data_IF_710872713609
#
_entry.id   IF_710872713609
#
_cell.length_a   1.000
_cell.length_b   1.000
_cell.length_c   1.000
_cell.angle_alpha   90.00
_cell.angle_beta   90.00
_cell.angle_gamma   90.00
#
_symmetry.space_group_name_H-M   'P 1'
#
loop_
_entity.id
_entity.type
_entity.pdbx_description
1 polymer ?
#
# COMPACT_ATOMS: atom_id res chain seq x y z
N UNK A 1 -71.75 0.96 -1.06
CA UNK A 1 -73.11 0.87 -1.08
C UNK A 1 -73.30 0.04 -1.69
N UNK A 2 -74.86 0.07 -2.78
CA UNK A 2 -75.38 -0.47 -3.94
C UNK A 2 -74.64 0.44 -4.62
N UNK A 3 -73.91 0.26 -6.04
CA UNK A 3 -73.73 1.47 -6.94
C UNK A 3 -72.35 2.17 -6.74
N UNK A 4 -71.79 1.89 -5.75
CA UNK A 4 -70.31 2.86 -5.49
C UNK A 4 -70.33 4.28 -4.74
N UNK A 5 -71.39 4.14 -3.91
CA UNK A 5 -71.38 5.64 -3.63
C UNK A 5 -70.79 5.49 -2.31
N UNK A 6 -70.31 6.58 -1.55
CA UNK A 6 -69.83 6.48 -0.06
C UNK A 6 -71.42 7.02 0.79
N UNK A 7 -71.65 6.33 1.88
CA UNK A 7 -72.89 6.06 2.62
C UNK A 7 -71.98 6.66 4.14
N UNK A 8 -70.79 6.20 3.91
CA UNK A 8 -70.55 6.54 5.64
C UNK A 8 -68.77 6.99 5.34
N UNK A 9 -67.93 7.70 6.02
CA UNK A 9 -66.38 7.67 6.02
C UNK A 9 -65.97 7.90 7.55
N UNK A 10 -64.78 7.27 7.74
CA UNK A 10 -64.13 7.46 9.17
C UNK A 10 -62.82 8.80 8.97
N UNK A 11 -62.91 9.40 9.93
CA UNK A 11 -62.23 10.58 10.04
C UNK A 11 -60.78 10.66 9.53
N UNK A 12 -59.86 9.54 9.19
CA UNK A 12 -58.56 9.06 8.52
C UNK A 12 -59.16 9.08 6.92
N UNK A 13 -59.94 9.19 6.45
CA UNK A 13 -60.41 9.27 5.11
C UNK A 13 -61.04 10.43 4.60
N UNK A 14 -61.12 11.25 5.75
CA UNK A 14 -61.56 12.37 5.23
C UNK A 14 -60.30 13.31 5.54
N UNK A 15 -59.34 13.16 6.57
CA UNK A 15 -58.49 13.98 6.60
C UNK A 15 -57.17 13.52 5.39
N UNK A 16 -57.16 12.13 4.82
CA UNK A 16 -55.91 11.79 4.49
C UNK A 16 -56.44 11.94 2.46
N UNK A 17 -57.90 12.39 2.47
CA UNK A 17 -58.51 12.83 0.95
C UNK A 17 -58.66 14.42 0.80
N UNK A 18 -58.77 14.78 2.36
CA UNK A 18 -59.05 16.56 2.88
C UNK A 18 -60.21 16.82 2.33
N UNK A 19 -60.96 16.19 2.20
CA UNK A 19 -62.62 16.47 2.13
C UNK A 19 -63.31 16.33 3.47
N UNK A 20 -64.49 16.83 3.41
CA UNK A 20 -65.48 16.99 4.74
C UNK A 20 -66.49 16.07 4.75
N UNK A 21 -66.63 15.56 5.91
CA UNK A 21 -67.63 13.85 5.78
C UNK A 21 -68.97 14.19 5.15
N UNK A 22 -69.60 15.43 4.93
CA UNK A 22 -70.64 15.70 4.18
C UNK A 22 -70.25 16.24 3.13
N UNK A 23 -69.28 16.28 2.51
CA UNK A 23 -69.12 16.53 1.38
C UNK A 23 -68.60 15.04 0.27
N UNK A 24 -68.38 14.24 1.20
CA UNK A 24 -67.92 12.37 0.38
C UNK A 24 -68.94 11.73 0.58
N UNK A 25 -70.17 11.95 1.76
CA UNK A 25 -71.22 11.37 1.80
C UNK A 25 -72.48 11.46 0.71
N UNK A 26 -72.99 10.37 0.09
CA UNK A 26 -73.37 10.47 -1.74
C UNK A 26 -73.02 11.05 -2.21
N UNK A 27 -71.53 11.20 -2.49
CA UNK A 27 -70.80 11.14 -3.99
C UNK A 27 -70.33 9.90 -4.15
N UNK A 28 -70.40 9.90 -5.51
CA UNK A 28 -69.52 8.08 -6.32
C UNK A 28 -67.77 8.60 -5.85
N UNK A 29 -67.82 6.85 -5.41
CA UNK A 29 -66.32 7.11 -4.57
C UNK A 29 -65.26 7.03 -5.52
N UNK A 30 -65.71 7.05 -6.72
CA UNK A 30 -64.56 7.32 -8.07
C UNK A 30 -64.06 8.59 -8.00
N UNK A 31 -64.74 9.56 -7.39
CA UNK A 31 -64.27 11.11 -6.85
C UNK A 31 -62.95 11.37 -6.20
N UNK A 32 -62.52 10.26 -5.51
CA UNK A 32 -61.27 9.64 -4.88
C UNK A 32 -60.34 9.42 -6.03
N UNK A 33 -60.31 8.92 -7.09
CA UNK A 33 -59.40 8.47 -8.10
C UNK A 33 -59.60 9.11 -9.53
N UNK A 34 -58.18 9.40 -9.27
CA UNK A 34 -57.91 10.71 -11.19
C UNK A 34 -58.64 9.78 -12.21
N UNK A 35 -58.48 10.40 -13.20
CA UNK A 35 -59.38 10.30 -14.72
C UNK A 35 -58.61 8.73 -14.96
N UNK A 36 -57.49 8.46 -15.26
CA UNK A 36 -56.88 7.11 -15.60
C UNK A 36 -56.92 6.45 -14.87
N UNK A 37 -57.12 5.89 -13.54
CA UNK A 37 -57.20 4.95 -12.64
C UNK A 37 -59.25 4.70 -12.95
N UNK A 38 -59.72 5.25 -13.17
CA UNK A 38 -61.00 5.64 -12.65
C UNK A 38 -62.04 4.21 -13.34
N UNK A 39 -61.34 3.64 -14.72
CA UNK A 39 -62.01 2.63 -15.34
C UNK A 39 -61.71 1.15 -14.38
N UNK A 40 -60.99 1.23 -14.08
CA UNK A 40 -60.05 0.09 -12.94
C UNK A 40 -60.73 0.16 -12.13
N UNK A 41 -61.18 0.86 -11.23
CA UNK A 41 -61.64 1.08 -9.58
C UNK A 41 -63.32 0.91 -9.81
N UNK A 42 -63.83 1.51 -11.16
CA UNK A 42 -65.25 1.19 -11.68
C UNK A 42 -65.43 -0.13 -11.99
N UNK A 43 -65.05 -1.03 -12.54
CA UNK A 43 -64.53 -2.21 -12.67
C UNK A 43 -64.24 -3.13 -11.71
N UNK A 44 -63.62 -2.95 -10.62
CA UNK A 44 -63.53 -3.18 -9.60
C UNK A 44 -64.75 -3.45 -8.55
N UNK A 45 -65.52 -2.44 -8.32
CA UNK A 45 -66.93 -2.04 -8.07
C UNK A 45 -68.25 -2.76 -8.57
N UNK A 46 -67.96 -2.73 -10.19
CA UNK A 46 -69.05 -3.50 -10.59
C UNK A 46 -68.66 -4.77 -10.65
N UNK A 47 -67.81 -5.72 -10.77
CA UNK A 47 -67.39 -7.05 -10.77
C UNK A 47 -67.50 -7.49 -9.37
N UNK A 48 -67.83 -6.77 -8.66
CA UNK A 48 -68.15 -7.18 -6.96
C UNK A 48 -66.51 -8.03 -6.59
N UNK A 49 -65.34 -7.39 -7.19
CA UNK A 49 -64.34 -8.02 -6.08
C UNK A 49 -64.02 -7.56 -5.45
N UNK A 50 -63.29 -8.26 -4.25
CA UNK A 50 -63.08 -7.90 -2.68
C UNK A 50 -61.69 -8.17 -2.61
N UNK A 51 -60.65 -8.44 -3.91
CA UNK A 51 -59.03 -8.76 -3.39
C UNK A 51 -58.88 -7.35 -3.51
N UNK A 52 -57.45 -7.18 -2.58
CA UNK A 52 -57.19 -5.78 -2.47
C UNK A 52 -56.24 -5.47 -3.89
N UNK A 53 -55.98 -4.09 -3.84
CA UNK A 53 -55.44 -3.77 -5.35
C UNK A 53 -54.69 -2.84 -5.18
N UNK A 54 -54.18 -2.12 -5.81
CA UNK A 54 -53.28 -0.93 -5.78
C UNK A 54 -54.29 0.04 -6.88
N UNK A 55 -53.85 1.32 -6.59
CA UNK A 55 -54.43 2.20 -7.08
C UNK A 55 -53.69 3.49 -7.03
N UNK A 56 -54.31 5.11 -7.54
CA UNK A 56 -54.08 6.25 -6.82
C UNK A 56 -55.18 7.06 -6.54
N UNK A 57 -54.84 7.88 -5.74
CA UNK A 57 -55.73 8.34 -5.04
C UNK A 57 -56.03 9.85 -5.35
N UNK A 58 -57.06 10.80 -5.88
CA UNK A 58 -56.76 11.79 -5.63
C UNK A 58 -57.65 13.09 -4.37
N UNK A 59 -56.73 13.78 -3.82
CA UNK A 59 -57.33 14.39 -2.75
C UNK A 59 -58.26 15.93 -3.42
N UNK A 60 -58.67 16.41 -2.60
CA UNK A 60 -59.75 17.56 -3.06
C UNK A 60 -58.70 18.94 -3.60
N UNK A 61 -57.76 19.34 -3.29
CA UNK A 61 -56.78 20.00 -3.77
C UNK A 61 -55.80 19.79 -5.27
N UNK A 62 -56.25 18.26 -5.87
CA UNK A 62 -55.87 17.62 -7.18
C UNK A 62 -54.12 16.74 -6.78
N UNK A 63 -53.80 16.61 -5.45
CA UNK A 63 -52.91 16.00 -5.12
C UNK A 63 -53.03 14.44 -5.60
N UNK A 64 -52.10 13.83 -6.46
CA UNK A 64 -52.26 12.29 -6.74
C UNK A 64 -51.24 11.63 -5.89
N UNK A 65 -51.56 10.37 -5.56
CA UNK A 65 -50.77 9.78 -4.11
C UNK A 65 -51.39 8.30 -4.60
N UNK A 66 -50.29 7.68 -4.11
CA UNK A 66 -50.73 5.62 -4.29
C UNK A 66 -51.36 5.67 -3.22
N UNK A 67 -52.46 4.77 -3.53
CA UNK A 67 -53.15 3.87 -2.24
C UNK A 67 -53.17 2.59 -2.57
N UNK A 68 -53.40 1.97 -1.72
CA UNK A 68 -54.19 0.10 -1.42
C UNK A 68 -55.42 0.22 -1.14
N UNK A 69 -56.27 -0.29 -1.44
CA UNK A 69 -57.70 -0.37 -1.93
C UNK A 69 -57.87 -1.79 -1.12
N UNK A 70 -58.64 -1.86 -0.18
CA UNK A 70 -59.13 -3.07 0.16
C UNK A 70 -60.55 -3.23 0.75
N UNK A 71 -61.20 -3.68 -0.19
CA UNK A 71 -62.89 -4.13 -0.16
C UNK A 71 -62.93 -5.26 0.42
N UNK A 72 -64.43 -5.01 1.62
CA UNK A 72 -65.20 -6.16 1.90
C UNK A 72 -66.28 -6.24 2.12
N UNK A 73 -67.13 -7.10 1.99
CA UNK A 73 -68.46 -7.04 1.94
C UNK A 73 -69.15 -7.82 3.51
N UNK A 74 -69.92 -6.80 4.05
CA UNK A 74 -70.62 -6.88 5.34
C UNK A 74 -72.09 -7.08 5.33
N UNK A 75 -72.82 -7.71 5.91
CA UNK A 75 -74.13 -7.66 6.14
C UNK A 75 -74.36 -7.01 6.97
N UNK A 76 -75.63 -5.72 6.68
CA UNK A 76 -75.63 -4.44 7.33
C UNK A 76 -77.26 -4.50 7.61
N UNK A 77 -78.18 -4.74 8.34
CA UNK A 77 -79.86 -4.27 8.46
C UNK A 77 -80.11 -5.07 7.28
N UNK A 78 -79.85 -6.45 6.98
CA UNK A 78 -80.61 -7.64 5.74
C UNK A 78 -79.87 -7.31 4.73
N UNK A 79 -79.40 -6.21 4.24
CA UNK A 79 -78.62 -5.54 3.08
C UNK A 79 -77.10 -5.91 2.81
N UNK A 80 -76.34 -6.28 1.55
CA UNK A 80 -75.13 -6.78 1.72
C UNK A 80 -74.21 -4.91 1.35
N UNK A 81 -73.41 -4.87 2.49
CA UNK A 81 -72.77 -3.15 2.09
C UNK A 81 -71.01 -3.54 1.85
N UNK A 82 -70.60 -3.01 0.86
CA UNK A 82 -69.40 -2.39 0.59
C UNK A 82 -68.19 -1.48 1.49
N UNK A 83 -67.60 -2.22 2.58
CA UNK A 83 -66.89 -1.38 3.44
C UNK A 83 -65.21 -1.50 2.73
N UNK A 84 -64.58 -0.50 2.64
CA UNK A 84 -63.40 -0.06 1.76
C UNK A 84 -62.52 0.23 3.05
N UNK A 85 -61.26 -0.56 3.20
CA UNK A 85 -60.06 0.58 3.52
C UNK A 85 -59.78 1.35 2.43
N UNK A 86 -59.00 2.10 2.56
CA UNK A 86 -58.00 2.54 1.32
C UNK A 86 -57.03 3.19 2.68
N UNK A 87 -55.36 2.72 1.84
CA UNK A 87 -54.51 2.76 2.89
C UNK A 87 -53.12 3.61 2.28
N UNK A 88 -52.76 5.00 2.13
CA UNK A 88 -51.38 5.44 1.69
C UNK A 88 -50.48 4.91 1.74
N UNK A 89 -49.70 4.54 0.92
CA UNK A 89 -48.35 4.24 -0.10
C UNK A 89 -47.55 4.23 -0.12
N UNK A 90 -47.43 6.41 0.12
CA UNK A 90 -46.44 7.36 -0.55
C UNK A 90 -45.67 6.65 0.16
N UNK A 91 -45.46 6.77 1.82
CA UNK A 91 -44.25 6.71 2.30
C UNK A 91 -43.64 5.24 1.86
N UNK A 92 -43.77 4.27 2.08
CA UNK A 92 -43.90 2.80 1.63
C UNK A 92 -43.02 3.11 0.77
N UNK A 93 -43.78 3.31 -0.89
CA UNK A 93 -43.04 3.67 -2.20
C UNK A 93 -42.01 4.67 -2.05
N UNK A 94 -41.90 5.91 -1.01
CA UNK A 94 -40.37 6.03 -1.18
C UNK A 94 -39.76 5.96 -0.67
N UNK A 95 -39.53 4.81 0.61
CA UNK A 95 -38.85 4.00 1.27
C UNK A 95 -38.48 3.19 0.00
N UNK A 96 -39.01 2.24 -0.61
CA UNK A 96 -38.65 1.56 -1.56
C UNK A 96 -37.97 2.43 -2.76
N UNK A 97 -37.92 3.03 -3.44
CA UNK A 97 -37.35 3.74 -4.21
C UNK A 97 -36.00 4.36 -3.56
N UNK A 98 -36.12 5.15 -2.60
CA UNK A 98 -35.08 5.61 -1.76
C UNK A 98 -33.90 4.17 -1.80
N UNK A 99 -34.22 2.79 -1.15
CA UNK A 99 -33.19 2.27 -1.16
C UNK A 99 -32.79 1.70 -2.45
N UNK A 100 -33.85 1.68 -3.33
CA UNK A 100 -33.59 0.74 -4.27
C UNK A 100 -32.72 1.84 -5.42
N UNK A 101 -32.70 3.60 -5.15
CA UNK A 101 -31.69 4.32 -5.76
C UNK A 101 -30.50 4.10 -4.84
N UNK A 102 -30.52 3.84 -3.57
CA UNK A 102 -29.17 3.53 -3.18
C UNK A 102 -28.47 2.79 -3.14
N UNK A 103 -28.84 1.14 -3.49
CA UNK A 103 -28.61 0.22 -3.90
C UNK A 103 -27.72 0.53 -5.12
N UNK A 104 -28.48 1.07 -5.76
CA UNK A 104 -27.89 1.04 -7.70
C UNK A 104 -26.87 2.03 -7.51
N UNK A 105 -26.65 3.15 -6.69
CA UNK A 105 -25.35 3.85 -6.51
C UNK A 105 -24.72 3.23 -6.04
N UNK A 106 -24.56 2.66 -5.22
CA UNK A 106 -23.51 1.92 -4.26
C UNK A 106 -23.15 0.66 -5.41
N UNK A 107 -24.28 0.12 -6.07
CA UNK A 107 -23.18 -0.96 -6.97
C UNK A 107 -22.62 -0.06 -8.04
N UNK A 108 -22.71 0.99 -8.61
CA UNK A 108 -22.51 1.67 -9.37
C UNK A 108 -21.08 2.21 -9.00
N UNK A 109 -20.96 2.59 -7.60
CA UNK A 109 -19.30 3.15 -7.30
C UNK A 109 -18.77 1.82 -6.77
N UNK A 110 -19.09 0.57 -6.67
CA UNK A 110 -18.02 -0.97 -6.29
C UNK A 110 -17.75 -1.23 -7.82
N UNK A 111 -18.42 -1.17 -9.05
CA UNK A 111 -18.20 -1.51 -9.94
C UNK A 111 -17.16 -1.00 -11.21
N UNK A 112 -17.65 0.63 -10.75
CA UNK A 112 -16.43 1.29 -11.34
C UNK A 112 -15.29 1.73 -10.90
N UNK A 113 -14.83 1.35 -9.37
CA UNK A 113 -14.03 0.98 -8.94
C UNK A 113 -12.63 0.68 -9.46
N UNK A 114 -11.77 1.46 -9.91
CA UNK A 114 -9.90 0.76 -9.88
C UNK A 114 -9.73 -0.61 -9.42
N UNK A 115 -10.17 0.06 -7.87
CA UNK A 115 -9.41 -1.02 -6.68
C UNK A 115 -10.39 -2.48 -7.21
N UNK A 116 -9.38 -3.98 -6.48
CA UNK A 116 -10.00 -5.16 -6.23
C UNK A 116 -10.84 -4.69 -5.03
N UNK A 117 -12.14 -5.09 -5.21
CA UNK A 117 -12.97 -5.24 -4.23
C UNK A 117 -13.38 -6.65 -3.83
N UNK A 118 -13.60 -7.23 -3.23
CA UNK A 118 -14.12 -8.55 -2.87
C UNK A 118 -14.36 -8.97 -1.74
N UNK A 119 -15.57 -9.96 -1.03
CA UNK A 119 -16.04 -10.50 -0.22
C UNK A 119 -15.67 -12.01 0.25
N UNK A 120 -15.15 -12.06 1.25
CA UNK A 120 -14.53 -13.50 1.65
C UNK A 120 -15.51 -14.29 3.36
N UNK A 121 -15.54 -15.23 3.09
CA UNK A 121 -16.51 -15.61 4.55
C UNK A 121 -14.96 -15.81 5.34
N UNK A 122 -15.40 -15.21 6.83
CA UNK A 122 -14.54 -15.42 7.85
C UNK A 122 -13.98 -16.94 7.91
N UNK A 123 -15.35 -17.53 8.15
CA UNK A 123 -14.96 -19.50 8.46
C UNK A 123 -14.16 -20.39 7.41
N UNK A 124 -15.29 -20.16 5.81
CA UNK A 124 -14.61 -21.19 4.80
C UNK A 124 -13.69 -20.66 3.97
N UNK A 125 -13.24 -19.60 4.30
CA UNK A 125 -12.20 -18.98 3.49
C UNK A 125 -12.84 -18.33 2.03
N UNK A 126 -13.61 -19.08 1.83
CA UNK A 126 -14.40 -18.36 0.01
C UNK A 126 -14.88 -16.92 -0.20
N UNK A 127 -14.35 -16.95 -0.99
CA UNK A 127 -14.78 -15.60 -1.98
C UNK A 127 -16.57 -15.51 -1.86
N UNK A 128 -17.30 -14.80 -1.42
CA UNK A 128 -18.22 -14.50 -1.58
C UNK A 128 -19.20 -13.60 -2.55
N UNK A 129 -18.15 -12.77 -3.02
CA UNK A 129 -18.55 -11.58 -4.35
C UNK A 129 -17.24 -11.23 -4.61
N UNK A 130 -17.07 -10.46 -5.75
CA UNK A 130 -16.32 -10.03 -6.32
C UNK A 130 -16.37 -8.29 -7.52
N UNK A 131 -15.85 -7.08 -7.56
CA UNK A 131 -16.30 -6.29 -8.40
C UNK A 131 -15.40 -6.63 -9.32
N UNK A 132 -15.90 -6.15 -10.82
CA UNK A 132 -15.00 -6.66 -12.24
C UNK A 132 -13.48 -6.33 -11.86
N UNK A 133 -13.18 -5.06 -10.97
CA UNK A 133 -11.73 -4.68 -11.41
C UNK A 133 -11.10 -6.07 -10.69
N UNK A 134 -11.34 -6.86 -9.73
CA UNK A 134 -10.71 -7.74 -9.15
C UNK A 134 -10.32 -8.62 -10.62
N UNK A 135 -12.10 -9.16 -10.84
CA UNK A 135 -11.78 -10.42 -12.07
C UNK A 135 -10.88 -9.70 -13.36
N UNK A 136 -10.81 -8.80 -13.79
CA UNK A 136 -10.16 -8.35 -14.78
C UNK A 136 -8.04 -8.62 -14.17
N UNK A 137 -8.47 -7.70 -12.92
CA UNK A 137 -6.83 -7.59 -12.39
C UNK A 137 -6.33 -9.53 -12.23
N UNK A 138 -7.44 -10.04 -11.90
CA UNK A 138 -6.42 -11.40 -11.73
C UNK A 138 -6.91 -12.21 -12.29
N UNK A 139 -7.61 -12.06 -13.36
CA UNK A 139 -8.32 -12.90 -15.00
C UNK A 139 -9.08 -14.16 -14.38
N UNK A 140 -9.42 -14.14 -13.46
CA UNK A 140 -10.25 -15.14 -13.14
C UNK A 140 -11.50 -14.64 -13.67
N UNK A 141 -12.97 -15.54 -13.46
CA UNK A 141 -14.39 -15.61 -13.93
C UNK A 141 -14.78 -15.36 -12.67
N UNK A 142 -16.70 -14.71 -12.49
CA UNK A 142 -17.06 -14.71 -11.32
C UNK A 142 -17.32 -15.89 -10.63
N UNK A 143 -17.74 -17.30 -11.69
CA UNK A 143 -17.81 -18.55 -11.12
C UNK A 143 -16.28 -19.13 -10.93
N UNK A 144 -15.40 -18.90 -11.25
CA UNK A 144 -14.42 -19.45 -10.54
C UNK A 144 -14.16 -18.81 -9.24
N UNK A 145 -14.06 -17.80 -9.21
CA UNK A 145 -13.47 -16.71 -8.01
C UNK A 145 -14.66 -17.47 -6.57
N UNK A 146 -15.81 -17.56 -6.95
CA UNK A 146 -17.44 -18.02 -6.11
C UNK A 146 -16.40 -19.53 -5.87
N UNK A 147 -15.88 -20.33 -6.33
CA UNK A 147 -15.30 -21.68 -5.71
C UNK A 147 -13.85 -21.50 -5.07
N UNK A 148 -13.15 -20.09 -5.45
CA UNK A 148 -11.52 -20.21 -4.86
C UNK A 148 -11.84 -19.80 -3.30
N UNK A 149 -10.83 -19.93 -2.50
CA UNK A 149 -10.41 -19.62 -1.31
C UNK A 149 -9.13 -18.25 -1.08
N UNK A 150 -9.21 -17.55 0.12
CA UNK A 150 -8.35 -16.79 -0.09
C UNK A 150 -6.99 -17.54 0.11
N UNK A 151 -6.61 -18.70 0.49
CA UNK A 151 -5.93 -19.05 -0.22
C UNK A 151 -4.93 -19.46 -1.40
N UNK A 152 -5.82 -19.58 -2.73
CA UNK A 152 -6.05 -19.64 -3.74
C UNK A 152 -5.26 -18.65 -4.34
N UNK A 153 -5.72 -17.40 -4.22
CA UNK A 153 -5.49 -15.76 -4.47
C UNK A 153 -4.22 -15.45 -3.66
N UNK A 154 -4.00 -15.61 -2.33
CA UNK A 154 -3.25 -15.19 -1.72
C UNK A 154 -2.08 -15.62 -1.98
N UNK A 155 -0.41 -15.50 -1.83
CA UNK A 155 0.33 -15.90 -2.65
C UNK A 155 1.50 -15.83 -1.09
N UNK A 156 0.58 -16.08 0.17
CA UNK A 156 1.44 -16.41 1.20
C UNK A 156 1.38 -17.85 2.02
N UNK A 157 1.61 -17.79 3.15
CA UNK A 157 1.39 -19.21 3.97
C UNK A 157 0.47 -18.77 4.55
N UNK A 158 -0.85 -20.41 4.71
CA UNK A 158 -1.87 -20.57 4.97
C UNK A 158 -1.46 -19.64 6.63
N UNK A 159 -0.81 -19.93 7.51
CA UNK A 159 -0.74 -20.10 9.03
C UNK A 159 -0.17 -17.95 9.26
N UNK A 160 0.32 -17.48 8.44
CA UNK A 160 -0.12 -16.15 8.11
C UNK A 160 -1.20 -15.46 7.54
N UNK A 161 -1.74 -15.79 6.66
CA UNK A 161 -3.63 -15.81 6.53
C UNK A 161 -4.80 -16.05 7.53
N UNK A 162 -4.29 -16.90 8.24
CA UNK A 162 -5.03 -17.49 9.18
C UNK A 162 -4.99 -16.29 10.21
N UNK A 163 -3.68 -16.33 10.63
CA UNK A 163 -3.21 -15.37 11.73
C UNK A 163 -3.77 -13.76 11.58
N UNK A 164 -3.54 -13.34 10.29
CA UNK A 164 -4.54 -12.15 9.90
C UNK A 164 -5.74 -12.14 10.01
N UNK A 165 -6.30 -13.14 9.91
CA UNK A 165 -7.83 -12.91 9.74
C UNK A 165 -8.23 -12.96 11.14
N UNK A 166 -7.77 -13.38 11.90
CA UNK A 166 -7.76 -13.70 13.70
C UNK A 166 -7.75 -12.10 13.93
N UNK A 167 -6.54 -11.62 13.59
CA UNK A 167 -6.61 -10.40 14.39
C UNK A 167 -7.66 -9.45 13.30
N UNK A 168 -7.91 -9.24 12.34
CA UNK A 168 -9.31 -8.78 11.78
C UNK A 168 -10.52 -8.59 12.12
N UNK A 169 -10.58 -9.89 12.48
CA UNK A 169 -11.59 -10.62 13.28
C UNK A 169 -11.76 -9.71 14.49
N UNK A 170 -10.62 -9.72 15.21
CA UNK A 170 -11.03 -8.55 16.81
C UNK A 170 -11.04 -6.96 16.59
N UNK A 171 -10.02 -6.75 15.65
CA UNK A 171 -9.93 -5.23 15.27
C UNK A 171 -11.02 -4.43 14.68
N UNK A 172 -11.63 -5.54 13.75
CA UNK A 172 -12.63 -5.17 13.08
C UNK A 172 -12.48 -4.35 11.57
N UNK A 173 -10.98 -3.82 11.78
CA UNK A 173 -10.41 -3.45 10.64
C UNK A 173 -9.21 -3.44 10.71
N UNK A 174 -7.99 -3.81 9.54
CA UNK A 174 -6.95 -3.88 9.68
C UNK A 174 -6.03 -3.33 8.08
N UNK A 175 -5.24 -2.62 8.09
CA UNK A 175 -4.23 -2.41 6.93
C UNK A 175 -2.99 -3.46 7.00
N UNK A 176 -3.36 -4.64 5.69
CA UNK A 176 -1.84 -5.55 5.44
C UNK A 176 -0.82 -4.80 5.16
N UNK A 177 -0.78 -4.01 4.37
CA UNK A 177 0.42 -3.27 3.82
C UNK A 177 0.35 -4.38 1.90
N UNK A 178 1.79 -4.43 1.37
CA UNK A 178 2.27 -4.82 0.30
C UNK A 178 2.09 -6.33 0.59
N UNK A 179 1.29 -6.98 -0.43
CA UNK A 179 1.12 -8.80 -0.56
C UNK A 179 1.08 -8.95 -1.93
N UNK A 180 1.38 -9.73 -2.40
CA UNK A 180 1.24 -10.69 -3.86
C UNK A 180 0.10 -11.56 -3.52
N UNK A 181 -0.81 -10.97 -4.90
CA UNK A 181 -2.08 -12.45 -5.20
C UNK A 181 -1.85 -13.04 -6.84
N UNK A 182 -1.91 -14.15 -6.70
CA UNK A 182 -2.00 -15.17 -7.53
C UNK A 182 -2.89 -15.05 -9.02
N UNK A 183 -2.69 -14.43 -10.11
CA UNK A 183 -3.60 -14.46 -11.32
C UNK A 183 -3.40 -15.55 -11.57
N UNK A 184 -4.71 -15.90 -12.54
CA UNK A 184 -4.95 -17.29 -13.08
C UNK A 184 -3.89 -17.98 -14.01
N UNK A 185 -2.80 -17.23 -14.65
CA UNK A 185 -1.52 -17.39 -15.92
C UNK A 185 -0.85 -17.96 -14.50
N UNK A 186 -0.75 -17.70 -13.45
CA UNK A 186 0.63 -18.23 -12.62
C UNK A 186 1.29 -17.04 -12.39
N UNK A 187 0.93 -16.23 -12.59
CA UNK A 187 2.20 -14.87 -12.35
C UNK A 187 1.70 -13.76 -10.52
N UNK A 188 2.43 -13.45 -10.43
CA UNK A 188 2.24 -12.78 -9.74
C UNK A 188 1.75 -11.25 -9.46
N UNK A 189 0.70 -10.60 -9.11
CA UNK A 189 0.42 -8.90 -9.09
C UNK A 189 1.09 -8.64 -7.35
N UNK A 190 1.73 -7.43 -7.45
CA UNK A 190 1.84 -7.04 -6.48
C UNK A 190 0.90 -6.18 -5.64
N UNK A 191 0.48 -6.26 -4.77
CA UNK A 191 -1.04 -5.53 -4.39
C UNK A 191 -0.87 -4.91 -2.91
N UNK A 192 -1.36 -3.86 -2.47
CA UNK A 192 -1.22 -3.23 -1.32
C UNK A 192 -3.00 -3.09 -0.62
N UNK A 193 -2.85 -3.92 0.41
CA UNK A 193 -4.18 -4.75 1.27
C UNK A 193 -4.77 -3.88 2.30
N UNK A 194 -5.67 -3.22 2.21
CA UNK A 194 -6.53 -2.96 3.75
C UNK A 194 -7.85 -3.85 3.57
N UNK A 195 -8.18 -4.57 4.61
CA UNK A 195 -9.28 -5.27 4.84
C UNK A 195 -10.44 -4.90 6.91
N UNK A 196 -11.77 -5.13 6.48
CA UNK A 196 -12.26 -4.35 7.28
C UNK A 196 -13.57 -5.92 7.11
N UNK A 197 -13.40 -6.16 8.75
CA UNK A 197 -14.76 -7.48 8.94
C UNK A 197 -16.44 -6.12 8.78
N UNK A 198 -17.22 -7.10 8.01
CA UNK A 198 -17.84 -6.45 7.70
C UNK A 198 -19.42 -7.59 8.07
N UNK A 199 -20.75 -7.64 8.54
CA UNK A 199 -22.21 -8.28 8.36
C UNK A 199 -22.04 -8.50 7.29
N UNK A 200 -22.52 -9.94 6.89
CA UNK A 200 -23.01 -10.52 5.95
C UNK A 200 -24.23 -11.56 6.05
N UNK A 201 -25.19 -11.92 5.68
CA UNK A 201 -26.41 -12.17 5.89
C UNK A 201 -26.19 -13.02 7.64
N UNK A 202 -26.03 -12.42 8.23
CA UNK A 202 -26.12 -12.51 9.76
C UNK A 202 -24.56 -13.26 10.45
N UNK A 203 -23.67 -13.65 8.94
CA UNK A 203 -22.17 -13.93 9.81
C UNK A 203 -21.35 -13.11 9.56
N UNK A 204 -19.97 -13.02 9.57
CA UNK A 204 -19.35 -12.05 9.81
C UNK A 204 -18.20 -12.64 8.61
N UNK A 205 -18.07 -11.66 7.41
CA UNK A 205 -17.17 -11.51 6.57
C UNK A 205 -15.89 -10.57 6.19
N UNK A 206 -15.34 -10.41 5.48
CA UNK A 206 -14.34 -10.08 5.63
C UNK A 206 -14.16 -8.90 4.10
N UNK A 207 -14.42 -7.59 4.00
CA UNK A 207 -14.44 -6.83 2.91
C UNK A 207 -13.03 -6.46 2.63
N UNK A 208 -11.98 -7.04 1.46
CA UNK A 208 -10.96 -6.54 0.85
C UNK A 208 -10.79 -5.79 -0.25
N UNK A 209 -10.34 -4.60 0.48
CA UNK A 209 -9.72 -3.37 -0.99
C UNK A 209 -8.05 -3.56 -0.81
N UNK A 210 -7.92 -4.02 -2.37
CA UNK A 210 -6.43 -4.24 -2.96
C UNK A 210 -6.00 -3.31 -4.09
N UNK A 211 -5.43 -2.36 -4.25
CA UNK A 211 -4.45 -1.32 -5.44
C UNK A 211 -3.66 -3.01 -5.98
N UNK A 212 -3.84 -3.01 -7.06
CA UNK A 212 -2.64 -3.68 -7.58
C UNK A 212 -1.35 -2.55 -8.24
N UNK A 213 0.05 -2.31 -7.73
CA UNK A 213 0.80 -1.71 -7.73
C UNK A 213 1.89 -1.96 -8.45
N UNK A 214 1.35 -3.68 -8.90
CA UNK A 214 2.41 -4.15 -10.07
C UNK A 214 3.11 -3.72 -11.14
N UNK A 215 2.68 -2.73 -11.79
CA UNK A 215 3.15 -1.36 -12.94
C UNK A 215 4.17 -0.86 -12.18
N UNK A 216 3.65 -0.10 -11.32
CA UNK A 216 4.45 1.31 -10.22
C UNK A 216 5.57 0.80 -9.53
N UNK A 217 5.70 -1.13 -9.34
CA UNK A 217 7.03 -1.89 -8.62
C UNK A 217 7.71 -2.28 -10.47
N UNK A 218 7.16 -2.87 -10.97
CA UNK A 218 7.70 -3.01 -12.52
C UNK A 218 8.43 -1.40 -12.74
N UNK A 219 8.14 -0.41 -12.88
CA UNK A 219 8.48 0.79 -13.08
C UNK A 219 9.79 1.07 -12.92
N UNK A 220 9.51 0.89 -11.23
CA UNK A 220 10.59 1.18 -10.08
C UNK A 220 12.02 0.54 -10.47
N UNK A 221 11.82 -0.60 -10.21
CA UNK A 221 12.86 -1.89 -10.35
C UNK A 221 13.64 -1.41 -11.19
N UNK A 222 12.80 -1.19 -12.67
CA UNK A 222 13.84 -0.95 -14.25
C UNK A 222 14.33 0.48 -13.91
N UNK A 223 13.95 1.01 -13.55
CA UNK A 223 14.62 2.80 -13.16
C UNK A 223 15.78 2.31 -12.00
N UNK A 224 15.67 1.67 -11.19
CA UNK A 224 16.68 1.66 -10.44
C UNK A 224 17.67 0.53 -10.95
N UNK A 225 17.54 -0.70 -12.20
CA UNK A 225 18.50 -1.39 -12.98
C UNK A 225 19.00 -0.50 -14.20
N UNK A 226 18.41 0.74 -14.69
CA UNK A 226 19.33 1.59 -15.47
C UNK A 226 19.92 2.11 -14.83
N UNK A 227 19.63 2.84 -13.49
CA UNK A 227 20.13 3.45 -12.45
C UNK A 227 21.82 2.91 -12.06
N UNK A 228 21.47 1.62 -11.87
CA UNK A 228 22.60 0.95 -11.75
C UNK A 228 23.98 0.46 -13.32
N UNK A 229 22.91 0.27 -13.95
CA UNK A 229 24.00 0.34 -15.21
C UNK A 229 24.54 1.04 -15.71
N UNK A 230 24.15 2.34 -15.65
CA UNK A 230 24.79 3.56 -15.93
C UNK A 230 26.11 4.25 -15.35
N UNK A 231 25.86 3.65 -13.96
CA UNK A 231 26.82 3.93 -12.70
C UNK A 231 27.71 2.95 -12.93
N UNK A 232 27.92 1.79 -13.48
CA UNK A 232 28.67 0.93 -14.01
C UNK A 232 29.29 1.35 -15.02
N UNK A 233 28.80 1.56 -16.33
CA UNK A 233 29.22 2.26 -17.08
C UNK A 233 30.09 3.58 -17.23
N UNK A 234 29.60 4.22 -16.29
CA UNK A 234 30.33 5.34 -15.73
C UNK A 234 31.98 5.31 -15.13
N UNK A 235 31.61 3.90 -14.46
CA UNK A 235 32.82 3.63 -13.44
C UNK A 235 33.88 3.35 -14.71
N UNK A 236 33.52 2.38 -15.51
CA UNK A 236 34.25 1.74 -16.59
C UNK A 236 35.08 2.99 -17.46
N UNK A 237 34.27 4.04 -17.94
CA UNK A 237 34.91 5.05 -19.09
C UNK A 237 35.61 5.41 -18.08
N UNK A 238 35.75 5.89 -16.92
CA UNK A 238 36.37 6.79 -15.71
C UNK A 238 37.80 6.23 -15.47
N UNK A 239 37.90 4.53 -15.41
CA UNK A 239 38.91 3.97 -15.38
C UNK A 239 39.83 3.98 -16.43
N UNK A 240 38.73 3.27 -17.67
CA UNK A 240 39.73 3.01 -18.67
C UNK A 240 40.41 4.18 -19.43
N UNK A 241 39.32 5.19 -19.57
CA UNK A 241 40.58 6.24 -20.46
C UNK A 241 40.65 7.48 -19.31
N UNK A 242 39.81 8.22 -18.76
CA UNK A 242 40.40 9.07 -17.79
C UNK A 242 41.42 9.16 -16.69
N UNK A 243 41.41 7.79 -16.06
CA UNK A 243 42.52 7.06 -14.92
C UNK A 243 43.84 6.49 -15.40
N UNK A 244 43.61 5.66 -16.82
CA UNK A 244 45.04 5.32 -17.34
C UNK A 244 45.56 6.74 -18.13
N UNK A 245 45.00 7.78 -18.91
CA UNK A 245 45.27 8.75 -18.93
C UNK A 245 46.55 10.02 -17.81
N UNK A 246 45.91 9.88 -16.93
CA UNK A 246 45.80 10.92 -15.81
C UNK A 246 47.35 9.85 -15.04
N UNK A 247 47.30 8.63 -15.32
CA UNK A 247 48.07 7.57 -14.53
C UNK A 247 49.79 7.63 -15.83
N UNK A 248 49.13 7.59 -17.05
CA UNK A 248 50.31 8.14 -17.78
C UNK A 248 51.32 9.15 -18.05
N UNK A 249 50.86 10.18 -17.66
CA UNK A 249 51.11 11.99 -17.67
C UNK A 249 51.91 11.38 -16.19
N UNK A 250 51.55 11.05 -15.09
CA UNK A 250 52.03 11.07 -13.88
C UNK A 250 53.32 10.23 -14.34
N UNK A 251 53.48 9.15 -15.18
CA UNK A 251 54.64 8.34 -15.32
C UNK A 251 55.72 8.98 -16.20
N UNK A 252 55.30 9.79 -16.98
CA UNK A 252 55.86 11.16 -17.87
C UNK A 252 56.53 11.70 -17.20
N UNK A 253 56.28 12.53 -15.90
CA UNK A 253 56.30 13.71 -15.22
C UNK A 253 57.78 13.32 -14.32
N UNK A 254 57.13 11.79 -13.87
CA UNK A 254 58.14 11.12 -13.14
C UNK A 254 59.52 10.41 -13.62
N UNK A 255 59.68 10.36 -14.87
CA UNK A 255 60.86 10.33 -15.65
C UNK A 255 61.52 11.60 -16.44
N UNK A 256 61.18 12.56 -16.78
CA UNK A 256 61.41 13.49 -16.81
C UNK A 256 61.99 13.78 -15.35
N UNK A 257 61.52 13.85 -14.31
CA UNK A 257 62.02 14.04 -12.87
C UNK A 257 63.59 13.50 -13.05
N UNK A 258 63.80 12.45 -12.67
CA UNK A 258 64.57 11.23 -13.26
C UNK A 258 65.31 11.57 -14.10
N UNK A 259 65.40 12.07 -15.35
CA UNK A 259 66.65 12.43 -16.64
C UNK A 259 66.94 13.59 -16.08
N UNK A 260 65.99 14.98 -15.63
CA UNK A 260 66.66 16.25 -15.58
C UNK A 260 67.52 16.26 -14.62
N UNK A 261 67.94 15.42 -13.75
CA UNK A 261 69.48 15.67 -12.48
C UNK A 261 68.74 16.99 -11.29
N UNK A 262 69.94 17.08 -10.71
CA UNK A 262 69.19 18.11 -9.68
C UNK A 262 68.94 19.54 -9.48
N UNK A 263 68.12 19.75 -10.85
CA UNK A 263 68.02 21.11 -10.89
C UNK A 263 66.27 20.29 -10.78
N UNK A 264 65.93 20.88 -9.41
CA UNK A 264 64.54 20.43 -8.90
C UNK A 264 63.55 21.67 -9.76
N UNK A 265 62.62 21.41 -10.47
CA UNK A 265 61.69 22.13 -11.16
C UNK A 265 60.73 22.14 -9.85
N UNK A 266 60.41 22.91 -9.24
CA UNK A 266 59.28 23.24 -8.21
C UNK A 266 58.00 22.94 -8.96
N UNK A 267 57.90 23.29 -10.15
CA UNK A 267 56.55 23.17 -10.29
C UNK A 267 55.97 21.91 -11.27
N UNK A 268 57.04 21.20 -11.77
CA UNK A 268 56.94 19.66 -11.94
C UNK A 268 56.64 18.98 -11.01
N UNK A 269 56.94 19.11 -9.72
CA UNK A 269 56.96 18.23 -8.69
C UNK A 269 55.35 18.96 -7.99
N UNK A 270 54.68 19.98 -8.46
CA UNK A 270 53.48 20.40 -7.64
C UNK A 270 52.54 19.55 -8.45
N UNK A 271 53.01 19.89 -10.05
CA UNK A 271 52.20 18.84 -11.09
C UNK A 271 51.92 17.97 -10.61
N UNK A 272 53.01 16.79 -10.73
CA UNK A 272 52.98 15.70 -10.24
C UNK A 272 52.17 15.28 -9.10
N UNK A 273 52.40 16.22 -8.08
CA UNK A 273 51.30 15.90 -7.12
C UNK A 273 49.77 16.33 -7.14
N UNK A 274 49.36 17.41 -8.03
CA UNK A 274 48.37 17.66 -8.67
C UNK A 274 47.61 16.32 -9.08
N UNK A 275 48.37 15.63 -9.70
CA UNK A 275 47.90 14.71 -10.86
C UNK A 275 48.06 13.46 -9.72
N UNK A 276 48.55 13.04 -8.84
CA UNK A 276 48.83 11.53 -8.20
C UNK A 276 47.16 12.13 -7.18
N UNK A 277 46.90 13.43 -6.70
CA UNK A 277 45.70 13.94 -5.63
C UNK A 277 44.45 13.48 -6.93
N UNK A 278 44.81 13.39 -8.21
CA UNK A 278 43.47 13.23 -9.12
C UNK A 278 43.00 12.05 -9.40
N UNK A 279 44.41 11.40 -9.42
CA UNK A 279 44.38 9.39 -9.45
C UNK A 279 43.72 8.99 -8.37
N UNK A 280 44.02 9.56 -7.48
CA UNK A 280 43.59 9.07 -5.82
C UNK A 280 42.06 9.27 -5.58
N UNK A 281 41.23 10.88 -6.35
CA UNK A 281 40.07 10.68 -6.29
C UNK A 281 39.43 10.12 -7.63
N UNK A 282 39.37 9.95 -8.25
CA UNK A 282 39.29 9.02 -9.53
C UNK A 282 39.30 7.50 -9.09
N UNK A 283 40.13 6.80 -8.68
CA UNK A 283 39.93 5.83 -7.53
C UNK A 283 38.89 5.39 -6.69
N UNK A 284 38.54 6.92 -5.44
CA UNK A 284 37.94 6.84 -4.89
C UNK A 284 36.47 6.74 -5.72
N UNK A 285 35.97 7.51 -6.67
CA UNK A 285 34.64 7.95 -7.18
C UNK A 285 34.31 6.13 -7.95
N UNK A 286 35.38 5.81 -8.81
CA UNK A 286 35.36 4.71 -9.24
C UNK A 286 34.84 3.21 -8.47
N UNK A 287 35.37 3.27 -7.43
CA UNK A 287 34.90 2.20 -6.21
C UNK A 287 33.95 2.54 -5.62
N UNK A 288 33.36 3.57 -4.93
CA UNK A 288 32.55 4.40 -5.29
C UNK A 288 31.27 3.85 -6.16
N UNK A 289 31.40 3.77 -7.20
CA UNK A 289 30.41 3.42 -8.29
C UNK A 289 30.27 1.91 -8.52
N UNK A 290 31.25 1.16 -8.37
CA UNK A 290 31.97 -0.20 -8.51
C UNK A 290 31.14 -1.31 -7.45
N UNK A 291 30.93 -0.56 -6.21
CA UNK A 291 30.94 -1.66 -5.08
C UNK A 291 30.10 -2.37 -4.80
N UNK A 292 28.74 -2.45 -6.05
CA UNK A 292 28.21 -3.56 -6.26
C UNK A 292 28.65 -4.47 -7.15
N UNK A 293 28.97 -4.36 -8.17
CA UNK A 293 29.93 -5.72 -9.17
C UNK A 293 30.42 -6.58 -8.61
N UNK A 294 30.73 -6.30 -7.38
CA UNK A 294 31.25 -7.56 -6.53
C UNK A 294 30.27 -8.71 -5.67
N UNK A 295 29.75 -9.34 -7.20
CA UNK A 295 28.58 -10.17 -6.24
C UNK A 295 29.40 -11.81 -6.62
N UNK A 296 30.75 -11.70 -6.90
CA UNK A 296 31.55 -13.36 -6.14
C UNK A 296 32.36 -13.16 -4.89
N UNK A 297 32.34 -11.97 -4.31
CA UNK A 297 33.33 -11.83 -2.88
C UNK A 297 32.88 -12.14 -1.89
N UNK A 298 32.90 -12.35 -0.70
CA UNK A 298 33.02 -12.49 0.67
C UNK A 298 32.78 -11.01 1.32
N UNK A 299 31.92 -10.63 2.20
CA UNK A 299 31.98 -9.34 2.59
C UNK A 299 33.45 -9.11 3.15
N UNK A 300 34.07 -9.84 4.26
CA UNK A 300 35.16 -9.22 4.59
C UNK A 300 35.99 -8.81 3.29
N UNK A 301 36.28 -9.28 2.19
CA UNK A 301 37.05 -8.39 1.39
C UNK A 301 36.39 -7.86 0.87
N UNK A 302 35.77 -7.09 1.13
CA UNK A 302 34.86 -6.45 0.23
C UNK A 302 35.63 -4.73 0.81
N UNK A 303 34.78 -5.08 2.56
CA UNK A 303 35.69 -4.13 3.74
C UNK A 303 36.94 -4.43 3.42
N UNK A 304 38.03 -5.33 3.81
CA UNK A 304 39.58 -5.35 3.31
C UNK A 304 39.73 -4.07 2.12
N UNK A 305 39.15 -4.23 0.97
CA UNK A 305 39.86 -3.37 0.03
C UNK A 305 39.24 -1.99 0.56
N UNK A 306 38.19 -1.51 0.29
CA UNK A 306 36.85 -0.34 1.24
C UNK A 306 38.13 0.19 2.57
N UNK A 307 38.91 -0.53 3.38
CA UNK A 307 39.24 -0.23 4.51
C UNK A 307 41.03 0.38 3.82
N UNK A 308 41.67 -0.37 2.81
CA UNK A 308 42.91 -0.06 2.21
C UNK A 308 42.67 1.29 1.30
N UNK A 309 41.29 1.08 0.77
CA UNK A 309 41.37 2.65 -0.43
C UNK A 309 41.14 3.83 0.87
N UNK A 310 40.47 3.54 1.76
CA UNK A 310 40.37 4.52 2.72
C UNK A 310 41.39 5.33 3.69
N UNK A 311 42.13 3.98 3.54
CA UNK A 311 43.69 4.32 4.47
C UNK A 311 44.80 5.37 3.78
N UNK A 312 44.47 4.92 1.91
CA UNK A 312 45.25 5.76 0.89
C UNK A 312 44.83 7.23 1.01
N UNK A 313 43.51 6.83 1.11
CA UNK A 313 43.03 8.66 0.77
C UNK A 313 43.27 9.65 2.16
N UNK A 314 43.29 8.97 3.08
CA UNK A 314 43.47 9.66 4.40
C UNK A 314 44.84 9.67 4.43
N UNK A 315 45.92 9.67 3.88
CA UNK A 315 47.17 10.32 3.79
C UNK A 315 47.83 10.39 4.97
N UNK A 316 47.20 9.47 6.14
CA UNK A 316 47.90 9.43 7.35
C UNK A 316 47.64 10.53 8.32
N UNK A 317 46.08 11.26 8.09
CA UNK A 317 45.52 11.87 9.03
C UNK A 317 44.81 11.33 9.79
N UNK A 318 44.59 9.68 9.96
CA UNK A 318 43.98 8.98 10.57
C UNK A 318 44.26 7.29 10.40
N UNK A 319 44.83 6.49 11.30
CA UNK A 319 44.87 5.31 11.35
C UNK A 319 43.03 4.55 11.74
N UNK A 320 43.52 3.85 10.68
CA UNK A 320 42.30 2.73 10.33
C UNK A 320 42.76 0.84 10.45
N UNK A 321 41.38 0.86 11.40
CA UNK A 321 41.82 -0.55 11.51
C UNK A 321 40.65 -1.20 11.12
N UNK A 322 40.71 -2.44 10.29
CA UNK A 322 39.94 -3.22 10.95
C UNK A 322 39.61 -4.30 11.24
N UNK A 323 38.70 -5.03 12.25
CA UNK A 323 38.69 -6.24 13.66
C UNK A 323 37.42 -6.92 12.57
N UNK A 324 37.87 -8.18 12.69
CA UNK A 324 37.22 -9.52 12.06
C UNK A 324 37.17 -10.22 13.24
N UNK A 325 35.78 -10.45 13.94
CA UNK A 325 36.16 -11.64 15.43
C UNK A 325 35.52 -13.02 14.57
N UNK A 326 36.65 -13.51 15.13
CA UNK A 326 36.84 -15.41 14.77
C UNK A 326 35.46 -16.01 14.26
N UNK A 327 34.29 -15.50 15.25
CA UNK A 327 33.15 -16.41 14.76
C UNK A 327 32.55 -16.04 13.96
N UNK A 328 32.88 -14.34 13.33
CA UNK A 328 32.15 -13.92 11.97
C UNK A 328 31.97 -14.88 11.13
N UNK A 329 30.46 -14.93 10.39
CA UNK A 329 30.40 -15.90 9.18
C UNK A 329 31.38 -15.12 7.70
N UNK A 330 32.14 -15.57 7.62
CA UNK A 330 32.97 -15.00 6.37
C UNK A 330 32.27 -15.42 5.14
N UNK A 331 31.03 -15.97 4.78
CA UNK A 331 30.36 -15.39 3.53
C UNK A 331 28.91 -15.24 4.13
N UNK A 332 28.20 -14.07 3.93
CA UNK A 332 27.18 -14.06 3.69
C UNK A 332 26.39 -13.50 2.58
N UNK A 333 24.95 -13.95 2.17
CA UNK A 333 23.99 -13.92 0.93
C UNK A 333 24.46 -12.52 0.79
N UNK A 334 24.38 -12.45 -1.10
CA UNK A 334 24.82 -11.08 -2.05
C UNK A 334 24.40 -9.94 -1.82
N UNK A 335 23.24 -9.86 -1.53
CA UNK A 335 22.32 -8.58 -1.20
C UNK A 335 22.75 -8.19 0.06
N UNK A 336 22.89 -8.83 1.39
CA UNK A 336 22.98 -8.87 2.70
C UNK A 336 24.28 -8.17 2.73
N UNK A 337 25.67 -8.68 2.04
CA UNK A 337 26.34 -7.98 2.28
C UNK A 337 26.87 -6.99 1.21
N UNK A 338 26.08 -6.68 0.31
CA UNK A 338 26.15 -5.59 -0.54
C UNK A 338 25.68 -4.08 0.89
N UNK A 339 24.53 -4.45 1.55
CA UNK A 339 23.67 -3.40 1.90
C UNK A 339 24.81 -3.27 3.32
N UNK A 340 25.73 -3.87 3.88
CA UNK A 340 26.59 -3.98 5.12
C UNK A 340 27.72 -3.40 4.54
N UNK A 341 27.98 -3.54 3.51
CA UNK A 341 29.35 -2.77 2.58
C UNK A 341 29.00 -1.15 2.51
N UNK A 342 27.54 -0.88 1.77
CA UNK A 342 27.02 0.50 1.79
C UNK A 342 27.19 1.18 3.04
N UNK A 343 26.51 0.67 4.35
CA UNK A 343 26.58 1.04 5.37
C UNK A 343 28.03 1.22 6.03
N UNK A 344 28.67 0.47 5.59
CA UNK A 344 30.55 0.66 6.04
C UNK A 344 30.75 2.18 5.42
N UNK A 345 30.92 2.30 4.21
CA UNK A 345 31.13 3.44 3.31
C UNK A 345 30.91 4.11 3.43
N UNK A 346 29.45 4.61 3.68
CA UNK A 346 28.98 5.82 4.34
C UNK A 346 29.44 6.26 5.64
N UNK A 347 29.35 5.71 6.62
CA UNK A 347 30.63 5.94 7.63
C UNK A 347 31.43 6.60 7.23
N UNK A 348 32.16 5.54 6.76
CA UNK A 348 33.44 6.17 7.03
C UNK A 348 33.75 7.08 5.84
N UNK A 349 32.60 7.72 4.99
CA UNK A 349 32.90 8.85 4.15
C UNK A 349 32.53 10.33 5.12
N UNK A 350 31.66 9.79 6.29
CA UNK A 350 31.16 10.73 7.09
C UNK A 350 32.89 11.23 7.90
N UNK A 351 33.05 9.98 8.37
CA UNK A 351 34.36 9.89 9.14
C UNK A 351 35.64 11.37 8.32
N UNK A 352 35.37 10.64 7.02
CA UNK A 352 36.76 11.20 5.98
C UNK A 352 36.20 12.80 5.91
N UNK A 353 34.75 13.30 5.54
CA UNK A 353 34.31 14.74 5.64
C UNK A 353 34.06 15.64 6.79
N UNK A 354 33.69 14.56 8.15
CA UNK A 354 33.16 15.24 9.07
C UNK A 354 34.06 15.28 10.40
N UNK A 355 34.59 14.13 10.35
CA UNK A 355 34.70 12.80 12.21
C UNK A 355 35.90 14.48 12.78
N UNK A 356 37.40 14.44 11.82
CA UNK A 356 38.69 15.34 11.99
C UNK A 356 39.36 14.22 13.21
N UNK A 357 38.75 12.63 13.20
CA UNK A 357 39.35 11.61 13.82
C UNK A 357 40.66 11.45 13.76
N UNK A 358 41.24 10.61 14.70
CA UNK A 358 42.45 10.22 14.63
C UNK A 358 42.94 9.00 14.55
N UNK A 359 41.87 8.00 15.07
CA UNK A 359 41.96 6.81 15.13
C UNK A 359 40.26 6.03 14.83
N UNK A 360 40.29 5.39 13.70
CA UNK A 360 38.97 4.77 13.15
C UNK A 360 38.85 3.16 12.92
N UNK A 361 37.88 2.49 13.78
CA UNK A 361 37.98 1.26 13.86
C UNK A 361 36.48 0.41 13.24
N UNK A 362 36.48 -0.49 12.30
CA UNK A 362 36.00 -1.20 11.90
C UNK A 362 35.60 -2.70 12.36
N UNK A 363 34.34 -2.70 13.11
CA UNK A 363 34.48 -4.44 13.48
C UNK A 363 33.54 -5.22 13.11
N UNK A 364 33.58 -5.99 13.25
CA UNK A 364 32.92 -7.33 12.57
C UNK A 364 32.39 -8.33 13.73
N UNK A 365 31.57 -8.24 14.08
CA UNK A 365 31.06 -9.70 15.43
C UNK A 365 30.03 -10.12 15.61
N UNK A 366 29.86 -10.84 17.08
CA UNK A 366 28.45 -11.32 17.12
C UNK A 366 28.22 -10.67 18.22
N UNK A 367 27.29 -10.67 18.16
CA UNK A 367 26.60 -10.26 20.31
C UNK A 367 25.32 -10.77 20.28
N UNK A 368 25.19 -11.74 21.38
CA UNK A 368 23.86 -12.20 21.92
C UNK A 368 23.17 -12.84 21.01
N UNK A 369 23.58 -13.26 19.46
CA UNK A 369 22.93 -14.27 18.58
C UNK A 369 22.57 -13.31 17.33
N UNK A 370 23.23 -12.04 17.37
CA UNK A 370 22.99 -11.08 15.85
C UNK A 370 24.56 -11.13 15.43
N UNK A 371 24.33 -10.81 14.04
CA UNK A 371 25.84 -10.20 13.92
C UNK A 371 25.72 -9.09 13.34
N UNK A 372 26.79 -7.82 14.04
CA UNK A 372 27.35 -6.74 13.90
C UNK A 372 28.48 -5.67 12.71
N UNK A 373 27.95 -5.09 12.37
CA UNK A 373 29.21 -4.29 11.74
C UNK A 373 28.86 -3.21 12.48
N UNK A 374 30.02 -2.32 12.66
CA UNK A 374 30.27 -0.94 13.65
C UNK A 374 30.99 0.02 13.10
N UNK A 375 31.39 0.99 13.10
CA UNK A 375 32.29 1.74 12.45
C UNK A 375 32.32 2.68 13.35
N UNK A 376 33.38 3.10 14.43
CA UNK A 376 33.54 4.04 15.33
C UNK A 376 34.80 4.98 15.01
N UNK A 377 35.11 6.09 15.41
CA UNK A 377 36.10 7.12 15.45
C UNK A 377 35.65 7.96 16.37
N UNK A 378 37.14 8.73 16.88
CA UNK A 378 37.44 9.06 17.92
C UNK A 378 37.46 10.88 18.01
N UNK A 379 36.87 11.00 16.95
CA UNK A 379 36.47 12.75 16.07
C UNK A 379 35.77 13.79 16.79
N UNK A 380 35.28 14.75 16.55
CA UNK A 380 34.46 16.00 17.30
C UNK A 380 33.44 15.28 17.30
N UNK A 381 32.52 14.65 16.89
CA UNK A 381 31.40 13.95 17.25
C UNK A 381 30.28 15.04 16.85
N UNK A 382 28.94 14.42 17.17
CA UNK A 382 28.00 15.90 17.42
C UNK A 382 27.09 15.48 18.25
N UNK A 383 26.46 16.24 18.10
CA UNK A 383 24.80 16.15 19.26
C UNK A 383 23.81 15.62 18.56
N UNK A 384 23.65 14.39 18.70
CA UNK A 384 22.87 13.37 18.10
C UNK A 384 21.28 14.13 18.02
N UNK A 385 20.77 14.26 18.93
CA UNK A 385 19.00 15.01 19.05
C UNK A 385 19.58 16.36 18.68
N UNK A 386 20.42 17.42 18.32
CA UNK A 386 19.91 18.26 17.79
C UNK A 386 20.95 18.62 16.61
N UNK A 387 21.18 17.38 16.11
CA UNK A 387 21.65 17.68 14.58
C UNK A 387 20.15 16.84 13.78
N UNK A 388 19.31 17.37 13.14
CA UNK A 388 18.22 16.62 12.50
C UNK A 388 18.93 15.66 11.95
N UNK A 389 17.78 14.76 10.84
CA UNK A 389 17.79 14.12 10.12
C UNK A 389 18.31 14.14 8.67
N UNK A 390 19.79 13.49 8.78
CA UNK A 390 20.70 13.83 7.81
C UNK A 390 20.16 12.69 6.33
N UNK A 391 20.16 13.24 5.37
CA UNK A 391 20.33 12.40 4.41
C UNK A 391 20.88 11.09 4.33
N UNK A 392 22.05 10.88 4.58
CA UNK A 392 23.10 9.92 4.91
C UNK A 392 22.28 8.78 6.06
N UNK A 393 22.02 9.44 7.25
CA UNK A 393 20.99 8.69 8.24
C UNK A 393 19.97 8.09 8.52
N UNK A 394 19.17 8.81 7.31
CA UNK A 394 18.02 8.41 7.44
C UNK A 394 18.07 6.81 6.31
N UNK A 395 19.02 7.05 4.96
CA UNK A 395 19.21 6.23 4.23
C UNK A 395 20.04 4.79 4.84
N UNK A 396 21.35 5.35 5.94
CA UNK A 396 21.28 4.05 6.59
C UNK A 396 20.14 3.23 7.79
N UNK A 397 19.23 4.39 8.41
CA UNK A 397 18.28 3.34 9.51
C UNK A 397 17.18 3.11 8.45
N UNK A 398 17.30 3.31 7.38
CA UNK A 398 16.27 2.86 6.51
C UNK A 398 16.84 1.13 5.75
N UNK A 399 17.98 1.12 5.32
CA UNK A 399 18.28 -0.02 4.98
C UNK A 399 18.74 -0.81 6.03
N UNK A 400 19.21 -0.66 7.41
CA UNK A 400 19.21 -1.34 8.22
C UNK A 400 17.63 -2.35 8.31
N UNK A 401 16.76 -1.10 8.84
CA UNK A 401 14.97 -2.14 8.72
C UNK A 401 14.56 -2.87 7.22
N UNK A 402 15.22 -2.39 6.22
CA UNK A 402 14.79 -3.38 5.06
C UNK A 402 15.59 -5.15 5.28
N UNK A 403 16.62 -4.91 5.94
CA UNK A 403 17.46 -6.21 6.28
C UNK A 403 16.82 -6.63 7.41
N UNK A 404 15.93 -5.95 7.95
CA UNK A 404 15.43 -6.51 9.30
C UNK A 404 16.08 -6.73 10.64
N UNK A 405 16.85 -5.57 10.47
CA UNK A 405 18.36 -4.95 11.72
C UNK A 405 17.59 -4.36 12.34
N UNK A 406 18.76 -4.03 13.18
CA UNK A 406 19.09 -2.94 14.39
C UNK A 406 20.09 -1.74 13.65
N UNK A 407 19.55 -0.43 13.63
CA UNK A 407 20.80 0.56 13.71
C UNK A 407 20.82 1.26 14.68
N UNK A 408 21.56 1.80 15.05
CA UNK A 408 22.40 2.26 16.70
C UNK A 408 22.79 3.52 16.36
N UNK A 409 23.06 4.95 16.69
CA UNK A 409 23.88 5.72 15.73
C UNK A 409 24.69 6.34 17.87
N UNK A 410 25.45 6.16 18.38
CA UNK A 410 26.04 7.27 19.54
C UNK A 410 26.82 8.26 19.14
N UNK A 411 27.03 9.29 19.51
CA UNK A 411 27.88 10.31 18.92
C UNK A 411 27.36 11.00 19.80
N UNK A 412 28.47 11.97 20.68
CA UNK A 412 28.18 13.08 21.44
C UNK A 412 29.84 14.43 21.45
N UNK A 413 29.45 15.60 21.52
CA UNK A 413 30.17 16.68 21.43
C UNK A 413 31.81 15.91 21.85
N UNK A 414 33.29 16.27 20.88
CA UNK A 414 34.50 15.81 21.77
C UNK A 414 34.50 14.75 21.96
N UNK A 415 33.85 13.42 21.81
CA UNK A 415 33.27 11.99 22.01
C UNK A 415 33.67 11.22 20.60
N UNK A 416 33.31 11.49 19.89
CA UNK A 416 33.54 10.93 18.72
C UNK A 416 32.31 10.45 17.97
N UNK A 417 32.13 9.36 17.19
CA UNK A 417 30.88 8.72 16.58
C UNK A 417 30.97 7.37 16.87
N UNK A 418 29.96 6.58 16.68
CA UNK A 418 30.06 5.31 16.49
C UNK A 418 28.56 5.03 15.82
N UNK A 419 28.87 4.11 14.95
CA UNK A 419 27.68 3.72 13.99
C UNK A 419 27.53 2.33 14.04
N UNK A 420 26.49 1.74 14.61
CA UNK A 420 26.19 0.28 14.49
C UNK A 420 25.17 -0.41 14.39
N UNK A 421 25.62 -1.19 13.22
CA UNK A 421 24.35 -2.08 12.57
C UNK A 421 24.16 -3.90 13.07
N UNK A 422 23.15 -4.25 13.49
CA UNK A 422 23.08 -5.25 14.13
C UNK A 422 21.72 -6.56 13.27
N UNK A 423 22.16 -7.60 13.08
CA UNK A 423 21.02 -8.65 12.29
C UNK A 423 21.28 -10.13 12.83
N UNK A 424 20.09 -10.30 13.13
CA UNK A 424 19.70 -11.68 13.52
C UNK A 424 20.57 -12.76 12.73
N UNK A 425 21.30 -13.69 13.45
CA UNK A 425 22.54 -14.65 12.52
C UNK A 425 21.23 -15.35 11.57
N UNK A 426 20.19 -15.95 12.16
CA UNK A 426 19.13 -16.56 11.50
C UNK A 426 18.78 -16.43 10.25
N UNK A 427 18.85 -14.79 9.87
CA UNK A 427 18.61 -13.95 8.50
C UNK A 427 19.43 -13.63 8.03
N UNK A 428 21.40 -14.16 8.49
CA UNK A 428 22.25 -14.36 7.52
C UNK A 428 22.12 -15.79 6.79
N UNK A 429 21.90 -16.73 6.86
CA UNK A 429 21.82 -18.00 6.46
C UNK A 429 20.26 -18.31 5.55
N UNK A 430 19.68 -17.56 5.42
CA UNK A 430 18.42 -17.60 4.76
C UNK A 430 18.53 -16.60 3.78
N UNK A 431 19.33 -16.15 2.97
CA UNK A 431 19.18 -15.57 1.56
C UNK A 431 19.41 -15.99 0.67
#
# INVERSE_FOLDING_TARGET
SENGRIIDANRSLTEMFGYDLGELVGKDAIVLTPPEHREMVRRRISDEDTRPYESMGLKRDGTVFPIEIRPRHLPYSGRRIRVTSVIDLTERKHQEEALRQSEALYRTVVEQAEENIFLVDAKSRRVLDANDALLRSLGYTDDELQEMTLYDIVAHDQKSIDLNIGRIMEEGHRSLGERQYRRKDGSLADVEVNVSAVPYNGERAMCVVAHDVTQRKRAERMLEEIREAERNRLARELHDSTLQDIVYALQEIQIMQVVSGDDRDQALEDTADALKRSVEGLRGAIFELRLQETLDRSLVSSLENLVDLNRRMARGRYELDLVVEDDFPARLPGKTGQELTRLVQEALTNVRRHAEARHVRVELGLDGGLAYVEVSDDGRGFDAEMAGPGIGRQSMRHRALELGGEFDLESAPDEGTRVRFSIPVSRLVKG
#
